data_IF_044084246260
#
_entry.id   IF_044084246260
#
_cell.length_a   1.000
_cell.length_b   1.000
_cell.length_c   1.000
_cell.angle_alpha   90.00
_cell.angle_beta   90.00
_cell.angle_gamma   90.00
#
_symmetry.space_group_name_H-M   'P 1'
#
loop_
_entity.id
_entity.type
_entity.pdbx_description
1 polymer ?
#
# COMPACT_ATOMS: atom_id res chain seq x y z
N UNK A 1 -9.79 -14.84 5.16
CA UNK A 1 -11.09 -14.63 6.12
C UNK A 1 -12.13 -13.06 5.72
N UNK A 2 -13.18 -13.24 5.26
CA UNK A 2 -14.05 -12.06 4.53
C UNK A 2 -14.19 -11.03 5.41
N UNK A 3 -13.81 -10.07 5.59
CA UNK A 3 -14.52 -9.51 6.82
C UNK A 3 -15.43 -8.63 6.18
N UNK A 4 -16.74 -8.86 6.49
CA UNK A 4 -18.23 -8.71 6.15
C UNK A 4 -18.54 -7.02 7.55
N UNK A 5 -18.44 -6.02 6.86
CA UNK A 5 -18.84 -4.74 7.67
C UNK A 5 -19.95 -4.10 7.18
N UNK A 6 -21.44 -3.63 8.14
CA UNK A 6 -22.26 -3.18 7.74
C UNK A 6 -22.38 -1.66 7.81
N UNK A 7 -22.29 -0.84 7.10
CA UNK A 7 -22.23 0.56 7.70
C UNK A 7 -23.36 1.00 7.04
N UNK A 8 -24.63 1.17 7.57
CA UNK A 8 -26.19 1.79 7.45
C UNK A 8 -26.59 0.62 6.37
N UNK A 9 -27.36 1.13 5.16
CA UNK A 9 -27.68 -0.08 4.45
C UNK A 9 -26.84 -0.33 3.21
N UNK A 10 -25.65 0.05 3.71
CA UNK A 10 -24.32 -0.60 2.38
C UNK A 10 -23.76 -1.81 2.91
N UNK A 11 -23.89 -2.98 2.10
CA UNK A 11 -22.84 -3.99 2.31
C UNK A 11 -21.46 -4.14 2.07
N UNK A 12 -20.64 -3.65 3.00
CA UNK A 12 -19.26 -3.67 2.24
C UNK A 12 -18.60 -5.13 2.16
N UNK A 13 -17.92 -5.65 1.23
CA UNK A 13 -17.46 -6.81 0.84
C UNK A 13 -15.94 -6.18 1.03
N UNK A 14 -14.93 -6.44 2.16
CA UNK A 14 -13.80 -6.85 2.18
C UNK A 14 -13.03 -7.98 1.32
N UNK A 15 -12.54 -7.51 0.31
CA UNK A 15 -12.04 -8.20 -1.46
C UNK A 15 -10.83 -9.00 -0.14
N UNK A 16 -10.38 -8.48 0.30
CA UNK A 16 -8.95 -9.16 0.99
C UNK A 16 -8.13 -7.97 1.21
N UNK A 17 -7.58 -8.49 2.28
CA UNK A 17 -6.87 -7.55 3.38
C UNK A 17 -5.33 -8.51 3.99
N UNK A 18 -4.62 -8.43 2.65
CA UNK A 18 -3.21 -9.23 3.25
C UNK A 18 -2.23 -8.33 4.08
N UNK A 19 -1.40 -9.00 5.07
CA UNK A 19 -0.30 -8.77 5.61
C UNK A 19 0.75 -8.60 4.58
N UNK A 20 0.94 -8.13 3.88
CA UNK A 20 1.71 -8.34 2.63
C UNK A 20 3.57 -8.29 3.18
N UNK A 21 4.47 -9.58 2.63
CA UNK A 21 5.56 -9.41 3.61
C UNK A 21 6.63 -8.60 4.04
N UNK A 22 7.43 -8.31 5.09
CA UNK A 22 8.17 -7.54 5.20
C UNK A 22 9.49 -7.68 4.05
N UNK A 23 9.68 -6.33 3.67
CA UNK A 23 10.37 -5.86 1.97
C UNK A 23 11.72 -7.26 2.53
N UNK A 24 12.18 -7.99 1.32
CA UNK A 24 13.41 -9.19 1.36
C UNK A 24 14.56 -8.59 2.36
N UNK A 25 14.39 -7.65 2.82
CA UNK A 25 15.88 -7.24 4.07
C UNK A 25 15.02 -6.53 4.85
N UNK A 26 13.53 -6.90 5.37
CA UNK A 26 12.93 -6.65 6.71
C UNK A 26 13.05 -4.96 6.54
N UNK A 27 13.22 -3.99 5.63
CA UNK A 27 13.49 -2.48 6.06
C UNK A 27 12.12 -2.06 5.97
N UNK A 28 10.92 -2.36 5.15
CA UNK A 28 9.43 -1.93 5.30
C UNK A 28 8.50 -3.06 5.38
N UNK A 29 7.34 -2.71 5.71
CA UNK A 29 5.97 -3.35 5.46
C UNK A 29 5.06 -3.35 4.63
N UNK A 30 4.29 -3.72 3.62
CA UNK A 30 3.39 -3.32 2.63
C UNK A 30 1.93 -4.10 3.07
N UNK A 31 1.09 -3.35 3.02
CA UNK A 31 -0.01 -4.27 3.07
C UNK A 31 -0.67 -3.43 2.02
N UNK A 32 -2.11 -4.36 1.35
CA UNK A 32 -3.61 -3.43 0.74
C UNK A 32 -4.72 -3.70 1.01
N UNK A 33 -5.57 -2.81 1.18
CA UNK A 33 -7.11 -3.24 1.39
C UNK A 33 -7.77 -3.05 0.13
N UNK A 34 -8.09 -3.72 -0.65
CA UNK A 34 -8.92 -3.84 -1.78
C UNK A 34 -10.58 -3.64 -1.01
N UNK A 35 -11.05 -2.51 -1.78
CA UNK A 35 -13.28 -2.14 -1.70
C UNK A 35 -13.66 -2.18 -2.89
N UNK A 36 -14.78 -3.26 -3.37
CA UNK A 36 -15.22 -3.68 -4.47
C UNK A 36 -17.13 -2.80 -4.05
N UNK A 37 -18.05 -1.54 -4.17
CA UNK A 37 -19.52 -1.61 -4.03
C UNK A 37 -20.14 -0.75 -5.28
N UNK A 38 -21.24 -1.05 -5.15
CA UNK A 38 -21.93 -0.09 -6.28
C UNK A 38 -21.72 1.42 -5.94
N UNK A 39 -21.24 1.76 -4.87
CA UNK A 39 -21.52 2.99 -4.42
C UNK A 39 -19.88 3.93 -4.28
N UNK A 40 -18.59 2.63 -4.07
CA UNK A 40 -17.47 3.41 -4.24
C UNK A 40 -16.55 2.03 -4.02
N UNK A 41 -15.66 2.78 -4.73
CA UNK A 41 -14.60 1.39 -5.56
C UNK A 41 -13.03 2.07 -5.02
N UNK A 42 -12.23 1.51 -3.74
CA UNK A 42 -10.85 1.96 -3.48
C UNK A 42 -9.98 1.00 -3.68
N UNK A 43 -9.01 1.55 -3.47
CA UNK A 43 -7.38 0.78 -3.07
C UNK A 43 -7.08 1.62 -2.09
N UNK A 44 -6.04 0.80 -0.76
CA UNK A 44 -5.98 1.69 0.36
C UNK A 44 -4.16 0.30 0.26
N UNK A 45 -3.28 1.46 -0.40
CA UNK A 45 -1.57 0.75 0.13
C UNK A 45 -0.60 1.31 1.12
N UNK A 46 -0.74 0.89 2.08
CA UNK A 46 0.07 1.11 3.22
C UNK A 46 1.23 0.40 3.96
N UNK A 47 2.04 0.78 5.13
CA UNK A 47 2.74 -0.06 5.37
C UNK A 47 3.73 0.82 6.36
N UNK A 48 4.66 0.15 7.33
CA UNK A 48 5.44 0.76 8.15
C UNK A 48 6.92 0.57 7.76
N UNK A 49 7.43 1.63 7.76
CA UNK A 49 8.99 1.83 7.05
C UNK A 49 10.20 1.63 8.90
N UNK A 50 10.78 0.72 8.69
CA UNK A 50 11.93 0.78 10.12
C UNK A 50 13.11 1.27 9.42
N UNK A 51 13.66 1.32 8.19
CA UNK A 51 14.92 1.64 7.86
C UNK A 51 15.06 3.62 7.58
N UNK A 52 14.95 4.17 8.61
CA UNK A 52 15.37 5.72 8.22
C UNK A 52 16.00 6.47 7.48
N UNK A 53 16.56 6.03 6.73
CA UNK A 53 17.39 5.91 4.97
C UNK A 53 16.26 6.11 4.30
N UNK A 54 15.10 5.68 4.43
CA UNK A 54 14.15 5.83 3.41
C UNK A 54 12.90 7.27 3.38
N UNK A 55 13.34 7.90 3.05
CA UNK A 55 12.30 9.19 2.90
C UNK A 55 11.31 8.94 1.87
N UNK A 56 11.20 8.39 0.47
CA UNK A 56 9.88 8.33 0.07
C UNK A 56 9.43 6.83 -0.02
N UNK A 57 8.42 6.39 -0.69
CA UNK A 57 7.63 5.15 -1.48
C UNK A 57 6.70 5.71 -2.17
N UNK A 58 7.27 4.61 -3.49
CA UNK A 58 6.04 4.90 -5.02
C UNK A 58 5.44 3.36 -4.91
N UNK A 59 4.42 3.96 -5.39
CA UNK A 59 3.30 2.33 -5.74
C UNK A 59 3.13 2.78 -7.19
N UNK A 60 3.00 1.62 -8.18
CA UNK A 60 3.14 1.33 -9.29
C UNK A 60 2.26 0.43 -9.87
N UNK A 61 0.64 1.01 -10.11
CA UNK A 61 -0.42 0.19 -10.30
C UNK A 61 -0.20 -1.09 -11.25
N UNK A 62 -1.81 -1.58 -11.38
CA UNK A 62 -1.45 -2.75 -12.50
C UNK A 62 -1.85 -2.32 -13.83
N UNK A 63 -2.41 -0.89 -13.71
CA UNK A 63 -2.14 -0.12 -15.07
C UNK A 63 -1.47 0.86 -15.06
N UNK A 64 -0.56 0.33 -14.86
CA UNK A 64 1.15 1.53 -15.20
C UNK A 64 0.71 2.70 -14.10
N UNK A 65 -0.01 3.04 -13.59
CA UNK A 65 -0.43 4.21 -12.86
C UNK A 65 0.63 4.13 -11.56
N UNK A 66 2.05 5.66 -11.51
CA UNK A 66 2.57 5.36 -10.44
C UNK A 66 2.07 6.91 -9.40
N UNK A 67 2.38 6.61 -8.18
CA UNK A 67 1.83 7.39 -7.14
C UNK A 67 3.08 7.37 -6.24
N UNK A 68 3.59 8.74 -5.64
CA UNK A 68 4.79 8.93 -4.80
C UNK A 68 4.28 9.59 -3.73
N UNK A 69 5.04 9.05 -2.05
CA UNK A 69 4.63 9.80 -0.65
C UNK A 69 6.10 10.21 -0.59
N UNK A 70 5.87 11.10 0.24
CA UNK A 70 6.96 11.11 1.13
C UNK A 70 6.76 10.26 2.68
N UNK A 71 7.24 9.83 3.40
CA UNK A 71 7.17 8.92 4.94
C UNK A 71 6.90 9.64 6.04
N UNK A 72 5.94 9.69 6.62
CA UNK A 72 5.72 10.14 7.60
C UNK A 72 6.95 9.89 9.07
N UNK A 73 7.88 10.25 9.48
CA UNK A 73 8.41 9.46 10.90
C UNK A 73 7.75 10.51 12.09
N UNK A 74 6.34 10.46 12.05
CA UNK A 74 5.75 11.12 13.68
C UNK A 74 5.83 9.81 15.05
N UNK A 75 6.91 8.99 14.55
CA UNK A 75 6.88 7.81 15.06
C UNK A 75 8.30 7.72 15.30
N UNK A 76 8.75 6.67 15.95
CA UNK A 76 10.32 5.88 15.77
C UNK A 76 10.01 4.93 14.79
N UNK A 77 9.01 5.07 13.98
CA UNK A 77 8.77 4.24 12.96
C UNK A 77 8.37 5.12 11.63
N UNK A 78 8.48 4.89 10.30
CA UNK A 78 8.26 5.73 9.21
C UNK A 78 6.62 5.02 8.86
N UNK A 79 5.86 5.76 8.81
CA UNK A 79 4.67 5.31 7.94
C UNK A 79 3.90 5.81 6.64
N UNK A 80 3.48 4.92 5.69
CA UNK A 80 3.17 5.35 4.65
C UNK A 80 2.04 5.20 4.31
N UNK A 81 0.72 5.57 3.32
CA UNK A 81 -0.36 5.79 3.09
C UNK A 81 -0.79 6.19 1.57
N UNK A 82 -0.84 5.34 0.60
CA UNK A 82 -1.58 5.69 -1.08
C UNK A 82 -3.50 5.51 -0.62
N UNK A 83 -4.12 5.98 -1.52
CA UNK A 83 -5.80 6.03 -1.58
C UNK A 83 -5.60 6.31 -2.65
N UNK A 84 -6.39 5.60 -3.40
CA UNK A 84 -7.34 5.61 -5.20
C UNK A 84 -8.21 5.49 -5.03
N UNK A 85 -9.02 6.28 -5.85
CA UNK A 85 -10.55 5.70 -6.01
C UNK A 85 -10.80 5.11 -7.32
N UNK A 86 -11.52 4.09 -7.93
CA UNK A 86 -12.07 3.37 -8.69
C UNK A 86 -10.75 2.18 -9.02
N UNK A 87 -10.20 1.88 -7.83
CA UNK A 87 -9.05 1.06 -8.15
C UNK A 87 -9.44 0.00 -7.45
N UNK A 88 -9.22 -1.55 -8.05
CA UNK A 88 -9.71 -2.15 -7.00
C UNK A 88 -8.51 -3.37 -7.88
N UNK A 89 -7.96 -3.20 -8.60
CA UNK A 89 -6.82 -4.31 -9.20
C UNK A 89 -5.78 -4.58 -8.41
N UNK A 90 -5.36 -4.21 -7.47
CA UNK A 90 -4.28 -4.14 -6.49
C UNK A 90 -2.79 -3.14 -6.99
N UNK A 91 -1.81 -3.44 -6.82
CA UNK A 91 -0.55 -2.71 -7.12
C UNK A 91 0.48 -3.98 -7.79
N UNK A 92 1.58 -3.55 -8.95
CA UNK A 92 2.45 -3.92 -8.95
C UNK A 92 3.75 -4.41 -8.28
N UNK A 93 4.14 -3.02 -7.72
CA UNK A 93 5.18 -3.01 -7.12
C UNK A 93 5.08 -1.73 -6.49
N UNK A 94 5.75 -1.75 -5.14
CA UNK A 94 6.38 -0.50 -4.33
C UNK A 94 7.99 -1.18 -4.35
N UNK A 95 7.98 0.69 -4.88
CA UNK A 95 9.76 1.25 -4.65
C UNK A 95 9.90 2.09 -3.20
N UNK A 96 11.35 2.34 -2.70
CA UNK A 96 11.49 2.95 -1.30
C UNK A 96 12.68 3.59 -2.18
N UNK A 97 12.88 4.76 -1.64
CA UNK A 97 13.74 5.77 -2.09
C UNK A 97 14.32 6.28 -0.63
N UNK A 98 15.59 6.80 -0.82
CA UNK A 98 16.19 7.95 -0.07
C UNK A 98 16.13 9.47 -0.49
N UNK A 99 16.35 10.04 0.36
CA UNK A 99 16.09 11.78 0.43
C UNK A 99 16.78 12.48 -1.07
N UNK A 100 18.00 11.72 -1.47
CA UNK A 100 18.05 11.95 -2.87
C UNK A 100 17.64 11.07 -4.12
N UNK A 101 16.64 10.55 -3.90
CA UNK A 101 15.91 10.22 -5.01
C UNK A 101 16.70 8.49 -5.09
N UNK A 102 18.03 7.91 -4.27
CA UNK A 102 18.18 6.61 -5.11
C UNK A 102 17.75 5.76 -4.40
N UNK A 103 17.25 4.48 -5.09
CA UNK A 103 16.56 3.72 -4.62
C UNK A 103 17.24 2.63 -3.85
N UNK A 104 16.45 2.54 -2.78
CA UNK A 104 17.24 1.73 -1.65
C UNK A 104 16.01 0.47 -1.79
N UNK A 105 15.14 0.27 -1.72
CA UNK A 105 14.21 -0.83 -1.50
C UNK A 105 13.33 -0.75 -2.84
N UNK A 106 13.00 -2.39 -3.23
CA UNK A 106 11.96 -2.86 -4.03
C UNK A 106 11.26 -3.91 -4.07
N UNK A 107 9.98 -3.58 -3.93
CA UNK A 107 9.09 -5.32 -3.71
C UNK A 107 8.02 -5.21 -4.69
N UNK A 108 8.28 -6.38 -5.23
CA UNK A 108 7.30 -7.10 -6.52
C UNK A 108 6.12 -7.40 -5.99
N UNK A 109 4.84 -6.89 -6.16
CA UNK A 109 3.74 -8.04 -5.55
C UNK A 109 4.07 -9.49 -6.55
N UNK A 110 4.31 -10.01 -6.22
CA UNK A 110 4.13 -11.61 -6.63
C UNK A 110 3.13 -12.13 -6.42
N UNK A 111 2.45 -12.21 -8.40
CA UNK A 111 1.17 -12.81 -8.39
C UNK A 111 0.64 -13.63 -7.43
N UNK A 112 -1.01 -13.54 -7.38
CA UNK A 112 -1.80 -14.27 -6.56
C UNK A 112 -2.38 -14.36 -8.01
#
# INVERSE_FOLDING_TARGET
MQINIKYGKVNVYGLGGGIGKTSPDQKMTISSTSYDSEKFKFLMVYGTVFDKRIAKVKVVYVDGKEEVSDVSYESDLGGYLFYRENYVKGFKRVEAYDKNGNLIERSDQLGG
#
